data_IF_553818077326
#
_entry.id   IF_553818077326
#
_cell.length_a   1.000
_cell.length_b   1.000
_cell.length_c   1.000
_cell.angle_alpha   90.00
_cell.angle_beta   90.00
_cell.angle_gamma   90.00
#
_symmetry.space_group_name_H-M   'P 1'
#
loop_
_entity.id
_entity.type
_entity.pdbx_description
1 polymer ?
#
# COMPACT_ATOMS: atom_id res chain seq x y z
N UNK A 1 -11.07 13.68 -2.47
CA UNK A 1 -9.89 12.54 -3.09
C UNK A 1 -8.43 13.18 -2.27
N UNK A 2 -7.80 11.90 -1.72
CA UNK A 2 -6.92 11.94 -0.67
C UNK A 2 -5.92 11.19 -1.66
N UNK A 3 -4.45 11.77 -1.65
CA UNK A 3 -3.89 11.09 -2.33
C UNK A 3 -2.32 11.68 -1.08
N UNK A 4 -1.91 10.34 -0.49
CA UNK A 4 -0.65 10.26 0.20
C UNK A 4 0.96 9.83 -0.48
N UNK A 5 1.34 10.98 -0.50
CA UNK A 5 2.84 10.38 -1.03
C UNK A 5 3.67 10.94 0.58
N UNK A 6 4.64 9.88 1.00
CA UNK A 6 5.24 9.31 1.71
C UNK A 6 6.84 8.65 1.09
N UNK A 7 7.13 8.72 0.29
CA UNK A 7 7.89 8.43 -0.34
C UNK A 7 9.28 9.10 -0.12
N UNK A 8 10.61 8.19 -0.06
CA UNK A 8 11.92 8.73 0.42
C UNK A 8 12.11 9.21 1.51
N UNK A 9 11.06 8.69 2.88
CA UNK A 9 10.74 9.32 4.10
C UNK A 9 11.50 8.28 5.00
N UNK A 10 12.40 7.28 4.91
CA UNK A 10 13.01 6.21 5.25
C UNK A 10 12.43 5.29 6.31
N UNK A 11 10.93 5.26 6.19
CA UNK A 11 10.29 4.70 6.69
C UNK A 11 10.16 3.02 6.77
N UNK A 12 10.34 2.34 8.04
CA UNK A 12 10.82 1.07 8.48
C UNK A 12 9.49 0.03 8.43
N UNK A 13 8.61 0.79 8.91
CA UNK A 13 7.46 0.23 9.64
C UNK A 13 6.09 1.09 9.07
N UNK A 14 4.76 -0.18 8.57
CA UNK A 14 4.20 0.87 7.92
C UNK A 14 3.04 -0.17 8.76
N UNK A 15 2.11 0.83 9.40
CA UNK A 15 0.76 0.59 10.01
C UNK A 15 -0.41 1.40 9.50
N UNK A 16 -1.35 0.73 9.55
CA UNK A 16 -2.99 1.48 9.30
C UNK A 16 -3.98 0.89 10.68
N UNK A 17 -3.99 1.99 11.51
CA UNK A 17 -4.58 1.89 12.50
C UNK A 17 -5.94 1.35 12.22
N UNK A 18 -6.91 0.26 12.67
CA UNK A 18 -7.89 -0.46 12.38
C UNK A 18 -8.92 0.45 13.21
N UNK A 19 -8.68 1.80 13.45
CA UNK A 19 -9.67 2.86 13.76
C UNK A 19 -11.18 3.24 12.68
N UNK A 20 -11.96 3.43 13.12
CA UNK A 20 -13.28 4.14 12.65
C UNK A 20 -12.75 5.22 11.76
N UNK A 21 -11.15 6.19 12.11
CA UNK A 21 -11.44 7.32 11.73
C UNK A 21 -10.27 7.14 10.37
N UNK A 22 -9.84 6.02 10.08
CA UNK A 22 -8.88 5.97 9.35
C UNK A 22 -9.51 6.48 7.49
N UNK A 23 -8.95 7.80 6.85
CA UNK A 23 -9.63 7.93 5.68
C UNK A 23 -9.50 6.77 4.44
N UNK A 24 -10.47 5.98 4.50
CA UNK A 24 -10.97 4.83 3.52
C UNK A 24 -11.62 5.68 2.08
N UNK A 25 -10.92 7.06 2.58
CA UNK A 25 -11.29 7.96 0.91
C UNK A 25 -9.95 8.21 0.06
N UNK A 26 -9.10 7.40 0.96
CA UNK A 26 -7.64 7.10 0.04
C UNK A 26 -7.66 6.72 -1.62
N UNK A 27 -7.20 7.77 -2.30
CA UNK A 27 -7.18 7.62 -4.05
C UNK A 27 -5.78 6.67 -4.49
N UNK A 28 -4.45 7.29 -3.42
CA UNK A 28 -3.62 6.96 -4.54
C UNK A 28 -2.50 7.36 -2.88
N UNK A 29 -1.47 6.30 -3.10
CA UNK A 29 -0.36 6.28 -1.50
C UNK A 29 0.90 5.70 -2.17
N UNK A 30 1.75 6.71 -2.05
CA UNK A 30 3.01 6.23 -2.85
C UNK A 30 3.77 6.23 -1.38
N UNK A 31 4.48 4.88 -1.80
CA UNK A 31 5.19 4.90 -0.78
C UNK A 31 6.54 4.31 -0.86
N UNK A 32 7.46 4.71 -2.24
CA UNK A 32 8.67 4.04 -3.21
C UNK A 32 9.94 4.49 -2.33
N UNK A 33 10.97 3.48 -2.65
CA UNK A 33 11.93 4.32 -2.15
C UNK A 33 12.35 4.22 -0.20
N UNK A 34 11.41 3.49 0.51
CA UNK A 34 11.23 3.42 1.77
C UNK A 34 12.26 2.13 2.49
N UNK A 35 12.28 1.89 4.05
CA UNK A 35 12.57 0.81 4.22
C UNK A 35 11.74 -0.15 4.88
N UNK A 36 10.25 -0.41 3.95
CA UNK A 36 9.65 -1.25 4.74
C UNK A 36 9.86 -2.71 4.48
N UNK A 37 9.86 -3.78 5.93
CA UNK A 37 9.98 -5.14 5.36
C UNK A 37 9.03 -5.78 5.61
N UNK A 38 8.39 -5.31 6.02
CA UNK A 38 6.84 -6.29 6.63
C UNK A 38 6.18 -5.42 7.25
N UNK A 39 4.70 -5.81 5.98
CA UNK A 39 3.73 -4.92 6.95
C UNK A 39 2.00 -5.67 6.47
N UNK A 40 1.03 -5.60 7.13
CA UNK A 40 0.11 -5.95 6.83
C UNK A 40 -0.90 -5.49 6.19
N UNK A 41 -0.79 -5.87 4.81
CA UNK A 41 -1.52 -4.85 3.62
C UNK A 41 -2.93 -5.51 3.44
N UNK A 42 -3.78 -6.43 4.64
CA UNK A 42 -4.71 -6.80 4.22
C UNK A 42 -5.90 -5.83 4.39
N UNK A 43 -5.49 -4.49 5.09
CA UNK A 43 -5.99 -3.40 5.34
C UNK A 43 -6.95 -2.74 4.23
N UNK A 44 -5.60 -2.61 2.86
CA UNK A 44 -5.88 -2.51 1.64
C UNK A 44 -7.48 -2.33 1.12
N UNK A 45 -7.87 -4.15 1.57
CA UNK A 45 -9.10 -4.21 1.63
C UNK A 45 -10.36 -3.50 1.88
N UNK A 46 -9.99 -2.62 2.73
CA UNK A 46 -10.76 -1.59 3.23
C UNK A 46 -11.15 -0.15 2.02
N UNK A 47 -10.09 0.19 1.49
CA UNK A 47 -9.75 0.96 0.64
C UNK A 47 -10.19 0.83 -0.57
N UNK A 48 -11.61 0.97 -1.05
CA UNK A 48 -12.66 0.98 -2.07
C UNK A 48 -12.00 2.22 -2.73
N UNK A 49 -11.44 2.84 -2.37
CA UNK A 49 -11.82 3.95 -3.97
C UNK A 49 -10.13 3.87 -4.09
N UNK A 50 -8.95 2.95 -3.76
CA UNK A 50 -7.75 3.30 -3.98
C UNK A 50 -7.53 2.62 -5.49
N UNK A 51 -6.38 3.60 -6.36
CA UNK A 51 -6.18 2.77 -7.54
C UNK A 51 -4.94 2.50 -7.90
N UNK A 52 -4.20 3.32 -7.24
CA UNK A 52 -2.71 3.23 -7.10
C UNK A 52 -1.93 3.26 -5.44
N UNK A 53 -1.26 2.17 -5.40
CA UNK A 53 -0.43 1.82 -4.15
C UNK A 53 0.99 1.84 -5.19
N UNK A 54 1.88 2.02 -4.92
CA UNK A 54 3.36 2.55 -5.39
C UNK A 54 4.58 1.95 -3.70
N UNK A 55 4.84 0.34 -3.76
CA UNK A 55 5.43 -0.26 -2.62
C UNK A 55 7.04 -0.37 -3.30
N UNK A 56 7.23 0.21 -4.61
CA UNK A 56 8.55 -0.39 -4.97
C UNK A 56 10.05 0.60 -4.06
N UNK A 57 11.28 -0.35 -4.33
CA UNK A 57 12.02 -0.14 -4.10
C UNK A 57 11.78 -0.07 -2.12
N UNK A 58 11.31 -1.02 -1.73
CA UNK A 58 11.26 -1.13 -0.34
C UNK A 58 12.01 -2.80 -0.21
N UNK A 59 11.89 -2.61 0.90
CA UNK A 59 12.60 -4.47 1.76
C UNK A 59 11.57 -5.34 1.81
N UNK A 60 10.97 -5.28 1.08
CA UNK A 60 9.07 -6.29 1.65
C UNK A 60 9.81 -7.46 0.63
N UNK A 61 10.08 -8.75 1.70
CA UNK A 61 10.26 -10.02 1.60
C UNK A 61 9.59 -11.40 1.76
N UNK A 62 9.21 -11.53 0.57
CA UNK A 62 8.52 -13.07 1.05
C UNK A 62 6.79 -12.63 1.48
N UNK A 63 6.40 -11.47 1.25
CA UNK A 63 4.45 -10.79 1.19
C UNK A 63 3.93 -11.59 -0.11
N UNK A 64 2.97 -12.33 0.52
CA UNK A 64 1.93 -12.65 -0.32
C UNK A 64 1.18 -11.91 -0.92
N UNK A 65 1.34 -11.24 -2.20
CA UNK A 65 0.39 -10.42 -2.75
C UNK A 65 -0.81 -10.60 -3.16
N UNK A 66 -1.33 -11.94 -2.87
CA UNK A 66 -2.57 -12.68 -2.66
C UNK A 66 -3.59 -11.48 -2.18
N UNK A 67 -3.45 -10.82 -0.92
CA UNK A 67 -3.97 -9.81 -0.68
C UNK A 67 -4.72 -8.49 -1.33
N UNK A 68 -3.94 -8.40 -2.28
CA UNK A 68 -4.03 -7.63 -3.69
C UNK A 68 -5.29 -8.45 -4.36
N UNK A 69 -5.42 -9.38 -4.36
CA UNK A 69 -6.28 -10.17 -5.11
C UNK A 69 -7.97 -9.69 -4.79
N UNK A 70 -8.02 -9.52 -3.39
CA UNK A 70 -9.60 -8.81 -3.27
C UNK A 70 -9.79 -7.49 -2.88
N UNK A 71 -9.03 -6.73 -3.29
CA UNK A 71 -8.74 -5.33 -3.22
C UNK A 71 -8.75 -5.03 -4.85
N UNK A 72 -9.62 -3.50 -4.83
CA UNK A 72 -9.68 -2.78 -6.13
C UNK A 72 -8.50 -2.73 -7.00
N UNK A 73 -7.57 -3.10 -6.78
CA UNK A 73 -5.84 -2.79 -7.10
C UNK A 73 -5.40 -3.98 -7.81
N UNK A 74 -6.52 -4.86 -7.59
CA UNK A 74 -6.03 -6.20 -8.43
C UNK A 74 -6.40 -5.63 -9.99
N UNK A 75 -6.99 -4.84 -10.84
CA UNK A 75 -7.48 -4.44 -12.22
C UNK A 75 -6.45 -3.56 -12.37
N UNK A 76 -5.82 -3.10 -11.61
CA UNK A 76 -4.39 -2.11 -11.53
C UNK A 76 -2.84 -2.49 -11.58
N UNK A 77 -2.88 -4.01 -12.06
CA UNK A 77 -1.58 -4.82 -11.71
C UNK A 77 -0.22 -4.49 -12.69
N UNK A 78 -0.13 -2.40 -12.58
CA UNK A 78 1.24 -2.42 -12.88
C UNK A 78 2.09 -2.69 -11.60
N UNK A 79 1.30 -2.57 -10.24
CA UNK A 79 2.08 -3.11 -9.32
C UNK A 79 3.06 -4.32 -8.35
N UNK A 80 3.34 -5.16 -10.29
CA UNK A 80 3.90 -6.18 -10.00
C UNK A 80 5.47 -6.15 -10.73
N UNK A 81 5.71 -4.76 -11.37
CA UNK A 81 6.79 -4.81 -12.42
C UNK A 81 8.33 -4.47 -11.37
N UNK A 82 8.29 -4.33 -9.73
CA UNK A 82 9.65 -4.15 -9.22
C UNK A 82 9.38 -4.49 -7.88
N UNK A 83 9.06 -6.12 -7.26
CA UNK A 83 9.46 -6.29 -6.00
C UNK A 83 10.86 -7.03 -6.48
#
# INVERSE_FOLDING_TARGET
>A
MENIDISFCNIKYLDFPKTEYFPLNLTKLYLRSNLVRKTDLSILSRFEMMKILDLSLNEIKGGSLLILENTPLVSTLEALLYI
#
